data_IF_744942813631
#
_entry.id   IF_744942813631
#
_cell.length_a   1.000
_cell.length_b   1.000
_cell.length_c   1.000
_cell.angle_alpha   90.00
_cell.angle_beta   90.00
_cell.angle_gamma   90.00
#
_symmetry.space_group_name_H-M   'P 1'
#
loop_
_entity.id
_entity.type
_entity.pdbx_description
1 polymer ?
#
# COMPACT_ATOMS: atom_id res chain seq x y z
N UNK A 1 -47.90 20.06 1.03
CA UNK A 1 -47.07 18.73 1.31
C UNK A 1 -45.89 18.94 1.83
N UNK A 2 -46.01 19.94 2.92
CA UNK A 2 -45.08 20.26 4.00
C UNK A 2 -45.91 19.94 5.37
N UNK A 3 -45.86 18.64 5.64
CA UNK A 3 -46.47 17.97 6.99
C UNK A 3 -45.15 17.34 7.72
N UNK A 4 -45.27 18.05 8.76
CA UNK A 4 -44.44 17.60 9.99
C UNK A 4 -43.24 16.33 9.43
N UNK A 5 -41.72 17.32 8.79
CA UNK A 5 -40.58 16.50 9.29
C UNK A 5 -40.31 16.76 10.98
N UNK A 6 -40.11 15.21 11.23
CA UNK A 6 -39.51 15.09 12.46
C UNK A 6 -37.98 15.13 13.27
N UNK A 7 -37.94 16.33 14.21
CA UNK A 7 -36.31 16.21 14.41
C UNK A 7 -35.65 14.94 14.05
N UNK A 8 -36.06 13.47 14.05
CA UNK A 8 -35.31 12.38 14.16
C UNK A 8 -35.30 11.98 11.90
N UNK A 9 -36.57 12.96 11.77
CA UNK A 9 -36.15 12.71 10.26
C UNK A 9 -35.20 13.07 9.28
N UNK A 10 -35.26 14.61 10.25
CA UNK A 10 -33.49 15.73 9.56
C UNK A 10 -32.36 14.97 9.80
N UNK A 11 -32.34 14.32 11.10
CA UNK A 11 -31.21 13.79 11.61
C UNK A 11 -30.81 12.70 10.56
N UNK A 12 -31.51 11.42 10.11
CA UNK A 12 -31.21 10.88 9.58
C UNK A 12 -30.96 11.28 7.85
N UNK A 13 -31.29 12.14 7.12
CA UNK A 13 -30.87 12.77 6.40
C UNK A 13 -29.48 13.23 6.12
N UNK A 14 -29.41 14.08 7.22
CA UNK A 14 -27.95 14.80 7.44
C UNK A 14 -26.74 13.84 7.98
N UNK A 15 -27.17 12.77 8.75
CA UNK A 15 -26.09 11.49 8.26
C UNK A 15 -25.58 11.17 6.86
N UNK A 16 -26.63 10.89 6.14
CA UNK A 16 -26.31 9.92 4.58
C UNK A 16 -26.19 11.45 3.81
N UNK A 17 -26.30 12.10 4.10
CA UNK A 17 -25.63 13.93 3.12
C UNK A 17 -23.96 13.52 3.27
N UNK A 18 -23.65 13.21 4.39
CA UNK A 18 -22.27 13.73 5.18
C UNK A 18 -20.75 12.75 4.39
N UNK A 19 -21.85 11.47 4.06
CA UNK A 19 -20.66 10.80 3.42
C UNK A 19 -21.00 11.04 1.87
N UNK A 20 -21.58 11.28 1.65
CA UNK A 20 -22.37 11.86 0.06
C UNK A 20 -21.65 12.76 -0.20
N UNK A 21 -21.33 13.91 0.49
CA UNK A 21 -20.54 15.45 0.05
C UNK A 21 -19.66 15.48 0.14
N UNK A 22 -18.89 13.90 1.23
CA UNK A 22 -17.59 14.16 1.28
C UNK A 22 -17.20 13.19 0.11
N UNK A 23 -17.49 12.36 -0.56
CA UNK A 23 -17.22 11.62 -1.49
C UNK A 23 -17.02 12.28 -2.62
N UNK A 24 -18.16 13.18 -2.88
CA UNK A 24 -18.62 14.22 -4.14
C UNK A 24 -17.25 15.16 -4.20
N UNK A 25 -16.55 16.00 -3.30
CA UNK A 25 -16.12 17.03 -2.63
C UNK A 25 -14.78 16.18 -3.29
N UNK A 26 -14.12 15.04 -2.49
CA UNK A 26 -12.93 13.95 -2.91
C UNK A 26 -12.64 14.29 -4.23
N UNK A 27 -13.84 13.85 -5.20
CA UNK A 27 -14.09 13.11 -6.08
C UNK A 27 -13.80 14.20 -7.05
N UNK A 28 -14.34 15.48 -7.20
CA UNK A 28 -14.61 16.28 -7.63
C UNK A 28 -12.65 16.69 -7.41
N UNK A 29 -12.31 17.20 -6.54
CA UNK A 29 -10.79 17.21 -6.28
C UNK A 29 -10.19 16.38 -6.97
N UNK A 30 -10.32 14.97 -7.10
CA UNK A 30 -9.43 14.55 -7.92
C UNK A 30 -9.51 14.42 -9.72
N UNK A 31 -10.92 14.84 -10.20
CA UNK A 31 -10.71 15.57 -11.40
C UNK A 31 -10.55 16.43 -11.65
N UNK A 32 -10.33 17.26 -10.85
CA UNK A 32 -10.00 18.93 -10.95
C UNK A 32 -8.39 18.96 -11.15
N UNK A 33 -8.04 18.52 -10.24
CA UNK A 33 -6.13 18.35 -9.84
C UNK A 33 -5.67 17.75 -10.85
N UNK A 34 -6.33 16.49 -11.46
CA UNK A 34 -5.23 15.98 -12.09
C UNK A 34 -5.02 15.25 -13.12
N UNK A 35 -5.65 16.60 -13.88
CA UNK A 35 -5.31 16.23 -15.72
C UNK A 35 -4.00 16.41 -15.94
N UNK A 36 -3.24 16.83 -14.76
CA UNK A 36 -1.64 17.31 -15.72
C UNK A 36 -0.35 16.44 -14.86
N UNK A 37 -1.11 15.18 -15.03
CA UNK A 37 0.57 14.52 -15.27
C UNK A 37 0.43 13.46 -16.36
N UNK A 38 1.76 12.76 -16.61
CA UNK A 38 2.08 12.38 -17.83
C UNK A 38 2.68 11.09 -17.56
N UNK A 39 2.51 10.17 -16.18
CA UNK A 39 3.12 9.08 -15.85
C UNK A 39 1.99 7.89 -15.53
N UNK A 40 1.53 6.82 -16.76
CA UNK A 40 0.99 5.91 -16.62
C UNK A 40 0.22 4.76 -15.44
N UNK A 41 1.42 4.97 -14.62
CA UNK A 41 0.95 4.38 -13.27
C UNK A 41 0.58 5.10 -12.37
N UNK A 42 0.78 6.29 -12.13
CA UNK A 42 0.42 7.35 -11.75
C UNK A 42 -0.97 7.50 -12.44
N UNK A 43 -1.35 7.40 -13.27
CA UNK A 43 -2.83 7.40 -14.18
C UNK A 43 -3.54 6.14 -13.11
N UNK A 44 -3.11 5.10 -13.48
CA UNK A 44 -3.99 4.22 -12.42
C UNK A 44 -3.94 3.90 -11.53
N UNK A 45 -3.23 4.45 -10.65
CA UNK A 45 -3.88 4.86 -9.13
C UNK A 45 -5.00 6.00 -8.69
N UNK A 46 -4.64 7.00 -9.75
CA UNK A 46 -5.33 8.06 -9.48
C UNK A 46 -6.91 7.43 -10.21
N UNK A 47 -7.39 6.97 -11.51
CA UNK A 47 -8.14 6.27 -12.00
C UNK A 47 -8.87 5.36 -11.04
N UNK A 48 -7.74 4.10 -10.14
CA UNK A 48 -8.92 3.66 -9.16
C UNK A 48 -9.71 4.38 -8.20
N UNK A 49 -8.96 5.40 -7.49
CA UNK A 49 -9.38 5.98 -6.51
C UNK A 49 -10.32 6.76 -6.88
N UNK A 50 -10.57 7.27 -8.10
CA UNK A 50 -11.59 8.24 -8.50
C UNK A 50 -12.70 7.40 -8.74
N UNK A 51 -12.50 6.27 -9.66
CA UNK A 51 -13.58 5.02 -9.64
C UNK A 51 -14.27 4.65 -8.15
N UNK A 52 -13.18 4.77 -7.34
CA UNK A 52 -13.90 4.33 -5.59
C UNK A 52 -14.80 5.94 -5.27
N UNK A 53 -14.05 6.93 -5.40
CA UNK A 53 -15.02 8.34 -5.16
C UNK A 53 -16.35 7.98 -5.85
N UNK A 54 -16.42 7.75 -6.88
CA UNK A 54 -17.37 7.62 -8.20
C UNK A 54 -18.52 6.70 -7.57
N UNK A 55 -18.03 5.47 -7.04
CA UNK A 55 -19.10 4.35 -6.74
C UNK A 55 -19.44 4.76 -5.16
N UNK A 56 -18.36 5.04 -4.11
CA UNK A 56 -19.00 6.08 -2.73
C UNK A 56 -20.80 6.97 -3.07
N UNK A 57 -19.96 7.56 -3.69
CA UNK A 57 -21.16 8.53 -3.95
C UNK A 57 -22.61 7.91 -4.85
N UNK A 58 -22.58 6.62 -5.55
CA UNK A 58 -23.35 6.45 -6.22
C UNK A 58 -24.16 5.94 -5.42
N UNK A 59 -23.85 4.97 -4.45
CA UNK A 59 -24.02 4.39 -2.91
C UNK A 59 -25.16 5.32 -1.92
N UNK A 60 -23.89 6.29 -1.44
CA UNK A 60 -24.85 6.96 -0.92
C UNK A 60 -26.03 7.77 -1.22
N UNK A 61 -25.98 8.06 -2.63
CA UNK A 61 -27.28 8.38 -3.67
C UNK A 61 -28.30 7.80 -3.65
N UNK A 62 -27.53 6.11 -4.22
CA UNK A 62 -29.17 5.03 -3.91
C UNK A 62 -29.76 4.83 -2.43
N UNK A 63 -28.83 4.75 -1.21
CA UNK A 63 -29.22 5.02 -0.31
C UNK A 63 -30.45 6.21 0.24
N UNK A 64 -30.05 7.53 0.02
CA UNK A 64 -31.21 8.55 -0.19
C UNK A 64 -32.35 8.22 -0.77
N UNK A 65 -32.25 7.81 -2.33
CA UNK A 65 -33.53 7.55 -3.04
C UNK A 65 -34.24 6.31 -2.22
N UNK A 66 -33.88 5.48 -1.20
CA UNK A 66 -34.77 4.18 -1.21
C UNK A 66 -35.07 4.56 -0.06
N UNK A 67 -34.88 5.68 0.96
CA UNK A 67 -35.59 6.18 2.09
C UNK A 67 -36.72 6.18 1.89
N UNK A 68 -36.85 7.18 0.58
CA UNK A 68 -38.08 8.20 0.11
C UNK A 68 -39.23 6.89 -0.41
N UNK A 69 -38.56 6.11 -1.06
CA UNK A 69 -39.36 5.11 -1.76
C UNK A 69 -38.94 4.34 -1.19
N UNK A 70 -40.28 3.29 -0.18
CA UNK A 70 -40.84 2.04 0.22
C UNK A 70 -40.99 0.91 -0.81
N UNK A 71 -41.50 1.21 -1.69
CA UNK A 71 -42.22 0.38 -3.03
C UNK A 71 -40.95 0.33 -3.66
N UNK A 72 -39.85 1.12 -3.66
CA UNK A 72 -38.85 0.69 -5.06
C UNK A 72 -37.42 -0.08 -4.23
N UNK A 73 -37.80 0.15 -2.99
CA UNK A 73 -36.61 -1.22 -2.30
C UNK A 73 -35.86 -1.82 -2.83
N UNK A 74 -36.67 -2.92 -3.22
CA UNK A 74 -36.65 -4.48 -3.87
C UNK A 74 -36.10 -4.08 -5.18
N UNK A 75 -36.21 -3.35 -5.40
CA UNK A 75 -35.18 -3.66 -6.70
C UNK A 75 -34.24 -2.85 -6.86
N UNK A 76 -33.81 -1.90 -6.00
CA UNK A 76 -32.61 -1.50 -5.99
C UNK A 76 -31.53 -2.59 -5.10
N UNK A 77 -32.21 -3.38 -4.19
CA UNK A 77 -31.43 -4.41 -3.74
C UNK A 77 -30.00 -4.91 -4.33
N UNK A 78 -30.50 -5.76 -5.40
CA UNK A 78 -29.26 -6.51 -6.09
C UNK A 78 -28.26 -4.97 -6.62
N UNK A 79 -28.22 -4.07 -6.45
CA UNK A 79 -27.61 -2.80 -6.52
C UNK A 79 -27.03 -2.05 -5.64
N UNK A 80 -27.91 -2.13 -4.84
CA UNK A 80 -26.68 -2.21 -3.28
C UNK A 80 -26.05 -3.68 -3.42
N UNK A 81 -26.22 -4.66 -3.39
CA UNK A 81 -25.10 -5.94 -3.53
C UNK A 81 -24.00 -5.58 -4.00
N UNK A 82 -24.13 -5.01 -5.15
CA UNK A 82 -23.01 -4.50 -6.77
C UNK A 82 -21.96 -3.54 -5.98
N UNK A 83 -22.99 -2.55 -5.24
CA UNK A 83 -21.81 -1.30 -5.34
C UNK A 83 -21.36 -1.46 -3.95
N UNK A 84 -21.43 -2.21 -2.61
CA UNK A 84 -20.99 -2.42 -1.46
C UNK A 84 -20.07 -3.50 -1.68
N UNK A 85 -19.85 -4.55 -2.82
CA UNK A 85 -19.24 -5.22 -3.06
C UNK A 85 -17.92 -4.28 -4.25
N UNK A 86 -18.21 -3.25 -5.13
CA UNK A 86 -17.04 -2.98 -5.66
C UNK A 86 -16.58 -2.22 -5.48
N UNK A 87 -17.27 -1.33 -3.83
CA UNK A 87 -16.58 -0.22 -3.20
C UNK A 87 -15.65 -1.21 -2.35
N UNK A 88 -15.75 -2.03 -2.05
CA UNK A 88 -14.44 -2.69 -1.46
C UNK A 88 -13.87 -3.35 -2.11
N UNK A 89 -13.93 -3.98 -3.42
CA UNK A 89 -12.61 -4.33 -4.05
C UNK A 89 -11.92 -3.58 -4.91
N UNK A 90 -12.70 -2.42 -5.64
CA UNK A 90 -11.55 -1.35 -5.67
C UNK A 90 -11.04 -1.02 -4.62
N UNK A 91 -11.31 -0.57 -3.48
CA UNK A 91 -10.19 0.29 -2.41
C UNK A 91 -9.10 -1.22 -2.17
N UNK A 92 -9.85 -1.95 -2.61
CA UNK A 92 -8.21 -3.34 -2.27
C UNK A 92 -6.89 -3.45 -3.19
N UNK A 93 -8.35 -2.96 -4.83
CA UNK A 93 -7.24 -2.94 -5.78
C UNK A 93 -6.40 -1.53 -5.70
N UNK A 94 -6.72 -0.63 -5.10
CA UNK A 94 -6.04 0.47 -4.73
C UNK A 94 -5.22 0.71 -3.51
N UNK A 95 -5.02 -0.53 -2.57
CA UNK A 95 -3.88 -1.00 -1.87
C UNK A 95 -2.92 -1.68 -2.20
N UNK A 96 -3.47 -2.54 -3.33
CA UNK A 96 -2.67 -3.51 -4.12
C UNK A 96 -1.61 -2.57 -4.69
N UNK A 97 -1.56 -1.22 -5.74
CA UNK A 97 -1.09 -0.51 -6.07
C UNK A 97 0.10 0.28 -5.54
N UNK A 98 -0.38 0.68 -3.94
CA UNK A 98 0.16 1.61 -3.25
C UNK A 98 1.24 0.72 -2.20
N UNK A 99 0.48 -0.68 -1.77
CA UNK A 99 1.52 -1.88 -1.49
C UNK A 99 1.60 -2.70 -2.24
N UNK A 100 2.91 -2.64 -3.16
CA UNK A 100 3.18 -3.80 -4.10
C UNK A 100 3.93 -5.04 -3.47
N UNK A 101 3.19 -6.15 -3.68
CA UNK A 101 3.66 -7.66 -2.98
C UNK A 101 3.86 -8.17 -4.45
N UNK A 102 4.78 -9.11 -4.45
CA UNK A 102 5.42 -10.25 -5.92
C UNK A 102 3.89 -10.19 -6.39
N UNK A 103 2.82 -10.61 -5.30
CA UNK A 103 1.27 -11.14 -5.81
C UNK A 103 0.37 -10.02 -6.49
N UNK A 104 0.49 -9.93 -7.24
CA UNK A 104 -0.27 -8.95 -8.61
C UNK A 104 -2.09 -8.87 -8.03
N UNK A 105 -2.52 -8.05 -8.28
CA UNK A 105 -4.12 -8.12 -8.08
C UNK A 105 -4.83 -8.87 -9.12
N UNK A 106 -5.28 -9.82 -8.63
CA UNK A 106 -6.31 -11.14 -9.37
C UNK A 106 -7.89 -10.36 -9.67
N UNK A 107 -7.98 -10.45 -11.21
CA UNK A 107 -8.94 -10.03 -12.19
C UNK A 107 -10.27 -10.74 -11.06
N UNK A 108 -10.28 -12.04 -11.03
CA UNK A 108 -11.42 -12.89 -10.00
C UNK A 108 -12.03 -12.17 -9.47
N UNK A 109 -11.28 -10.90 -8.56
CA UNK A 109 -12.68 -10.28 -8.07
C UNK A 109 -13.72 -9.38 -7.79
N UNK A 110 -13.25 -9.34 -9.37
CA UNK A 110 -14.64 -8.22 -10.18
C UNK A 110 -14.90 -9.39 -10.68
N UNK A 111 -14.53 -10.65 -11.16
CA UNK A 111 -16.09 -11.69 -11.60
C UNK A 111 -16.77 -12.26 -10.67
N UNK A 112 -16.43 -12.28 -9.52
CA UNK A 112 -17.31 -12.51 -8.15
C UNK A 112 -18.13 -11.44 -7.89
N UNK A 113 -17.83 -10.03 -8.07
CA UNK A 113 -19.05 -8.77 -7.97
C UNK A 113 -19.96 -9.04 -8.70
N UNK A 114 -19.25 -9.48 -10.09
CA UNK A 114 -21.02 -9.71 -11.25
C UNK A 114 -21.75 -10.95 -10.86
N UNK A 115 -21.17 -11.91 -10.62
CA UNK A 115 -21.96 -13.31 -10.14
C UNK A 115 -22.08 -13.08 -9.06
N UNK A 116 -21.95 -12.17 -7.63
CA UNK A 116 -22.74 -11.47 -6.42
C UNK A 116 -24.39 -10.90 -7.10
N UNK A 117 -24.29 -10.20 -8.44
CA UNK A 117 -24.99 -9.13 -8.27
C UNK A 117 -26.52 -9.95 -9.32
N UNK A 118 -25.80 -11.26 -10.04
CA UNK A 118 -26.29 -12.11 -11.18
C UNK A 118 -26.74 -12.66 -9.90
N UNK A 119 -26.64 -13.36 -8.72
CA UNK A 119 -27.64 -13.94 -7.59
C UNK A 119 -28.51 -13.79 -7.08
N UNK A 120 -28.27 -11.91 -6.84
CA UNK A 120 -28.82 -11.37 -5.89
C UNK A 120 -30.33 -10.75 -6.68
N UNK A 121 -30.32 -10.69 -8.28
CA UNK A 121 -31.66 -10.30 -8.77
C UNK A 121 -32.13 -11.76 -8.70
N UNK A 122 -31.37 -12.56 -9.08
CA UNK A 122 -32.41 -14.41 -8.98
C UNK A 122 -32.90 -13.86 -7.92
N UNK A 123 -32.39 -14.00 -6.13
CA UNK A 123 -32.83 -14.25 -5.47
C UNK A 123 -33.80 -13.34 -5.08
N UNK A 124 -33.83 -12.08 -5.33
CA UNK A 124 -34.71 -11.01 -5.50
C UNK A 124 -36.52 -11.48 -6.14
N UNK A 125 -35.83 -11.80 -8.05
CA UNK A 125 -37.05 -12.23 -8.59
C UNK A 125 -37.89 -13.57 -7.83
N UNK A 126 -37.11 -14.11 -7.30
CA UNK A 126 -37.57 -15.89 -6.86
C UNK A 126 -38.60 -15.10 -5.19
N UNK A 127 -37.71 -14.78 -4.36
CA UNK A 127 -38.68 -13.96 -3.20
C UNK A 127 -39.78 -13.28 -3.81
N UNK A 128 -39.76 -12.36 -4.56
CA UNK A 128 -40.74 -11.95 -5.19
C UNK A 128 -42.11 -12.77 -5.59
N UNK A 129 -41.60 -13.95 -6.45
CA UNK A 129 -42.66 -14.42 -7.11
C UNK A 129 -43.45 -15.07 -6.01
N UNK A 130 -43.05 -15.49 -4.26
CA UNK A 130 -43.06 -16.27 -3.51
C UNK A 130 -43.86 -15.25 -2.38
N UNK A 131 -44.00 -13.40 -2.58
CA UNK A 131 -44.60 -13.03 -1.59
C UNK A 131 -46.15 -13.07 -1.67
N UNK A 132 -46.28 -13.24 -2.95
CA UNK A 132 -47.95 -13.31 -3.37
C UNK A 132 -49.10 -13.71 -2.73
N UNK A 133 -48.09 -15.02 -1.61
CA UNK A 133 -48.51 -16.33 -1.69
C UNK A 133 -48.14 -16.25 0.23
N UNK A 134 -47.49 -15.40 1.21
CA UNK A 134 -47.33 -15.80 2.27
C UNK A 134 -46.26 -14.48 2.90
N UNK A 135 -47.75 -13.90 3.68
CA UNK A 135 -47.38 -12.76 4.40
C UNK A 135 -45.86 -12.52 5.26
N UNK A 136 -44.75 -12.49 4.60
CA UNK A 136 -43.61 -11.97 5.29
C UNK A 136 -43.13 -11.38 4.37
N UNK A 137 -42.21 -10.20 5.22
CA UNK A 137 -42.11 -8.60 4.87
C UNK A 137 -40.68 -8.54 4.51
N UNK A 138 -40.30 -8.56 3.42
CA UNK A 138 -39.38 -9.17 2.37
C UNK A 138 -38.60 -8.10 2.33
N UNK A 139 -39.04 -7.06 2.62
CA UNK A 139 -38.02 -6.03 3.36
C UNK A 139 -37.56 -5.90 4.32
N UNK A 140 -37.93 -6.22 5.49
CA UNK A 140 -37.24 -6.67 6.82
C UNK A 140 -35.94 -8.02 6.38
N UNK A 141 -36.33 -8.54 5.75
CA UNK A 141 -35.43 -10.04 5.42
C UNK A 141 -34.28 -9.39 4.52
N UNK A 142 -34.63 -8.71 3.61
CA UNK A 142 -32.90 -8.19 2.41
C UNK A 142 -32.51 -7.07 3.43
N UNK A 143 -33.02 -6.39 4.79
CA UNK A 143 -32.33 -5.16 5.35
C UNK A 143 -31.67 -6.07 6.36
N UNK A 144 -31.94 -7.46 6.80
CA UNK A 144 -31.32 -7.95 7.85
C UNK A 144 -30.29 -8.56 7.02
N UNK A 145 -30.41 -9.36 5.54
CA UNK A 145 -29.91 -10.29 5.10
C UNK A 145 -28.20 -9.03 4.53
N UNK A 146 -28.59 -7.73 4.42
CA UNK A 146 -27.76 -6.94 3.51
C UNK A 146 -26.77 -6.42 4.81
N UNK A 147 -27.25 -6.18 6.35
CA UNK A 147 -26.31 -5.72 6.93
C UNK A 147 -25.27 -6.52 7.19
N UNK A 148 -25.96 -7.83 6.97
CA UNK A 148 -24.75 -9.89 7.31
C UNK A 148 -23.50 -9.45 6.65
N UNK A 149 -24.12 -9.18 5.30
CA UNK A 149 -23.20 -9.21 3.87
C UNK A 149 -22.38 -8.20 4.03
N UNK A 150 -23.00 -6.63 4.84
CA UNK A 150 -21.85 -5.92 4.31
C UNK A 150 -20.77 -6.06 5.56
N UNK A 151 -21.35 -6.53 6.27
CA UNK A 151 -20.55 -6.86 7.59
C UNK A 151 -19.26 -7.60 7.60
N UNK A 152 -19.46 -9.30 6.86
CA UNK A 152 -18.97 -10.19 6.17
C UNK A 152 -17.78 -9.75 5.23
N UNK A 153 -18.05 -8.76 4.45
CA UNK A 153 -17.40 -8.39 3.29
C UNK A 153 -16.86 -7.49 4.13
N UNK A 154 -16.69 -6.42 4.66
CA UNK A 154 -15.51 -5.23 4.97
C UNK A 154 -14.55 -5.94 5.87
N UNK A 155 -15.18 -7.34 6.68
CA UNK A 155 -14.33 -7.75 7.80
C UNK A 155 -13.29 -8.75 6.80
N UNK A 156 -13.59 -9.05 5.44
CA UNK A 156 -13.34 -9.70 4.50
C UNK A 156 -11.98 -9.16 3.97
N UNK A 157 -12.39 -8.39 3.30
CA UNK A 157 -11.29 -6.89 2.30
C UNK A 157 -10.34 -6.30 3.55
N UNK A 158 -10.54 -5.84 4.53
CA UNK A 158 -10.29 -5.33 5.81
C UNK A 158 -8.96 -5.98 6.12
N UNK A 159 -9.45 -7.39 6.13
CA UNK A 159 -8.05 -8.69 6.78
C UNK A 159 -7.02 -8.65 4.97
N UNK A 160 -7.84 -8.62 4.35
CA UNK A 160 -6.99 -8.79 2.83
C UNK A 160 -6.16 -7.86 2.83
N UNK A 161 -6.54 -6.58 3.24
CA UNK A 161 -5.71 -5.34 3.38
C UNK A 161 -4.78 -5.35 3.89
N UNK A 162 -4.96 -6.15 5.11
CA UNK A 162 -3.60 -6.35 6.63
C UNK A 162 -2.69 -7.36 5.99
N UNK A 163 -3.18 -8.36 5.71
CA UNK A 163 -2.16 -9.50 5.30
C UNK A 163 -1.61 -9.06 4.32
N UNK A 164 -1.62 -7.77 3.13
CA UNK A 164 -1.10 -7.50 2.03
C UNK A 164 0.31 -6.44 2.46
N UNK A 165 -0.38 -5.73 3.83
CA UNK A 165 0.72 -4.82 4.60
C UNK A 165 2.03 -5.45 5.05
N UNK A 166 0.97 -6.87 6.09
CA UNK A 166 2.14 -7.06 7.22
C UNK A 166 3.29 -7.91 5.93
N UNK A 167 2.51 -8.79 4.96
CA UNK A 167 3.68 -9.55 3.96
C UNK A 167 4.84 -8.66 3.44
N UNK A 168 4.22 -7.28 2.86
CA UNK A 168 5.43 -5.78 2.48
C UNK A 168 6.31 -5.69 3.39
N UNK A 169 6.03 -5.37 4.94
CA UNK A 169 6.53 -5.19 5.67
C UNK A 169 7.69 -6.08 5.88
N UNK A 170 7.11 -7.53 6.38
CA UNK A 170 7.66 -8.91 6.46
C UNK A 170 9.19 -9.35 5.44
N UNK A 171 8.90 -8.44 4.16
CA UNK A 171 9.69 -8.84 3.30
C UNK A 171 10.73 -7.63 3.18
N UNK A 172 10.22 -6.03 3.69
CA UNK A 172 11.25 -4.74 3.96
C UNK A 172 12.06 -5.36 4.96
N UNK A 173 12.01 -6.01 5.91
CA UNK A 173 12.68 -6.05 7.58
C UNK A 173 13.66 -7.09 6.88
N UNK A 174 13.67 -8.37 6.07
CA UNK A 174 14.22 -8.97 5.94
C UNK A 174 15.46 -8.15 5.17
N UNK A 175 15.18 -7.37 4.52
CA UNK A 175 16.45 -7.08 3.56
C UNK A 175 16.82 -5.71 4.25
N UNK A 176 17.22 -5.33 5.90
CA UNK A 176 17.12 -4.42 6.55
C UNK A 176 17.27 -3.50 5.88
N UNK A 177 16.38 -2.71 5.22
CA UNK A 177 16.31 -1.11 4.19
C UNK A 177 15.93 -0.05 5.56
N UNK A 178 16.02 1.10 5.23
CA UNK A 178 15.56 2.28 6.19
C UNK A 178 14.17 1.89 6.24
N UNK A 179 13.96 2.62 7.26
CA UNK A 179 12.50 2.01 8.29
C UNK A 179 11.46 3.47 7.36
N UNK A 180 10.59 2.90 6.48
CA UNK A 180 10.10 4.23 5.70
C UNK A 180 8.75 3.90 6.47
N UNK A 181 8.12 5.36 6.70
CA UNK A 181 7.14 5.46 7.41
C UNK A 181 6.15 5.20 6.26
N UNK A 182 5.17 4.06 5.87
CA UNK A 182 3.84 3.46 5.44
C UNK A 182 2.52 4.15 7.05
N UNK A 183 3.29 5.06 7.81
CA UNK A 183 2.35 5.39 8.61
C UNK A 183 1.30 5.81 8.52
N UNK A 184 0.84 6.05 7.19
CA UNK A 184 -0.20 6.64 7.14
C UNK A 184 -1.15 5.87 6.20
N UNK A 185 -0.73 4.54 5.38
CA UNK A 185 -1.21 3.99 4.99
C UNK A 185 -1.66 2.87 6.25
N UNK A 186 -0.89 2.69 7.44
CA UNK A 186 -0.97 2.10 8.61
C UNK A 186 -2.42 3.05 9.28
N UNK A 187 -2.36 4.11 9.73
CA UNK A 187 -3.41 4.86 10.08
C UNK A 187 -4.69 4.87 9.40
N UNK A 188 -4.97 5.20 7.84
CA UNK A 188 -5.81 4.84 7.55
C UNK A 188 -6.53 2.97 7.38
N UNK A 189 -5.51 2.45 7.39
CA UNK A 189 -6.12 0.98 7.65
C UNK A 189 -6.77 0.70 8.73
N UNK A 190 -6.00 1.32 10.37
CA UNK A 190 -6.64 1.45 11.51
C UNK A 190 -7.59 2.35 11.77
N UNK A 191 -8.20 3.07 10.81
CA UNK A 191 -9.69 3.66 10.48
C UNK A 191 -10.19 2.74 9.99
N UNK A 192 -10.10 2.52 8.89
CA UNK A 192 -11.04 1.30 8.14
C UNK A 192 -11.61 0.00 9.26
N UNK A 193 -10.97 -0.27 9.78
CA UNK A 193 -10.92 -1.09 11.12
C UNK A 193 -12.08 -0.64 12.05
N UNK A 194 -11.33 0.23 12.26
CA UNK A 194 -12.27 0.91 13.84
C UNK A 194 -13.51 1.34 13.14
N UNK A 195 -13.94 1.70 11.79
CA UNK A 195 -15.26 1.54 10.82
C UNK A 195 -15.68 0.13 10.94
N UNK A 196 -15.26 -0.78 10.57
CA UNK A 196 -15.90 -2.04 10.37
C UNK A 196 -16.22 -2.59 11.85
N UNK A 197 -15.59 -2.35 12.94
CA UNK A 197 -15.79 -2.95 14.25
C UNK A 197 -16.85 -2.44 14.63
N UNK A 198 -17.11 -0.81 14.85
CA UNK A 198 -18.45 -0.32 15.30
C UNK A 198 -19.33 -0.34 14.51
N UNK A 199 -19.56 -0.73 12.77
CA UNK A 199 -20.56 -0.82 12.17
C UNK A 199 -21.65 -1.91 12.41
N UNK A 200 -20.29 -3.18 12.75
CA UNK A 200 -20.72 -4.74 13.40
C UNK A 200 -21.34 -4.55 14.95
N UNK A 201 -21.17 -4.06 15.75
CA UNK A 201 -21.68 -3.44 17.05
C UNK A 201 -22.56 -2.60 17.16
N UNK A 202 -23.14 -1.65 15.86
CA UNK A 202 -23.80 -1.01 15.86
C UNK A 202 -25.53 -1.94 15.31
N UNK A 203 -25.50 -3.21 15.38
CA UNK A 203 -27.09 -3.80 15.62
C UNK A 203 -28.27 -3.10 15.86
N UNK A 204 -28.25 -2.54 17.15
CA UNK A 204 -29.44 -1.53 17.52
C UNK A 204 -29.56 -0.41 17.32
N UNK A 205 -28.45 0.00 16.24
CA UNK A 205 -29.02 1.61 15.80
C UNK A 205 -28.79 2.51 16.33
N UNK A 206 -27.69 2.51 17.59
CA UNK A 206 -27.62 3.59 18.43
C UNK A 206 -27.29 4.68 17.99
N UNK A 207 -28.08 6.00 17.91
CA UNK A 207 -28.02 7.15 17.34
C UNK A 207 -26.38 7.72 17.23
N UNK A 208 -25.68 7.60 18.47
CA UNK A 208 -24.09 8.27 19.09
C UNK A 208 -23.57 7.15 18.01
N UNK A 209 -23.85 6.25 18.40
CA UNK A 209 -22.81 5.03 17.31
C UNK A 209 -22.47 5.88 15.78
N UNK A 210 -24.07 5.78 14.57
CA UNK A 210 -24.38 6.32 13.53
C UNK A 210 -23.50 7.68 13.20
N UNK A 211 -24.05 8.62 14.24
CA UNK A 211 -22.72 9.71 14.43
C UNK A 211 -21.40 9.65 13.63
N UNK A 212 -20.78 9.01 14.75
CA UNK A 212 -19.46 8.23 14.88
C UNK A 212 -19.10 7.81 13.56
N UNK A 213 -19.51 6.58 13.09
CA UNK A 213 -19.14 6.21 12.02
C UNK A 213 -19.27 6.83 10.50
N UNK A 214 -20.17 7.62 10.73
CA UNK A 214 -20.42 8.29 9.87
C UNK A 214 -18.92 9.56 9.32
N UNK A 215 -18.91 10.09 10.49
CA UNK A 215 -17.55 11.37 10.65
C UNK A 215 -16.35 10.24 10.42
N UNK A 216 -16.63 9.06 10.38
CA UNK A 216 -15.09 8.02 10.33
C UNK A 216 -15.16 7.90 8.94
N UNK A 217 -15.76 7.97 8.35
CA UNK A 217 -16.05 7.54 6.72
C UNK A 217 -15.46 9.05 6.28
N UNK A 218 -15.97 10.16 6.57
CA UNK A 218 -15.18 11.25 6.02
C UNK A 218 -14.17 11.72 6.28
N UNK A 219 -13.52 11.37 7.85
CA UNK A 219 -11.82 11.34 8.02
C UNK A 219 -11.32 10.72 6.87
N UNK A 220 -12.16 9.23 6.91
CA UNK A 220 -10.78 8.34 5.93
C UNK A 220 -10.50 8.94 4.40
N UNK A 221 -11.51 9.26 3.41
CA UNK A 221 -11.67 10.09 2.62
C UNK A 221 -10.77 11.26 2.50
N UNK A 222 -11.09 12.26 3.98
CA UNK A 222 -9.63 13.21 3.80
C UNK A 222 -8.34 12.81 3.88
N UNK A 223 -8.34 11.53 4.89
CA UNK A 223 -6.98 11.13 5.01
C UNK A 223 -6.04 10.45 3.61
N UNK A 224 -6.90 10.08 3.20
CA UNK A 224 -6.77 9.43 1.91
C UNK A 224 -5.83 10.65 0.64
N UNK A 225 -7.06 11.70 0.62
CA UNK A 225 -6.53 12.40 -0.32
C UNK A 225 -5.81 13.28 -0.01
N UNK A 226 -5.90 13.97 1.11
CA UNK A 226 -4.85 14.34 1.62
C UNK A 226 -3.48 13.99 1.38
N UNK A 227 -2.89 12.74 1.29
CA UNK A 227 -1.58 12.00 1.54
C UNK A 227 -1.23 11.58 0.15
N UNK A 228 -2.39 11.93 -0.58
CA UNK A 228 -2.24 11.28 -2.30
C UNK A 228 -2.16 12.78 -3.03
N UNK A 229 -2.70 14.06 -2.90
CA UNK A 229 -2.10 15.40 -3.12
C UNK A 229 -0.65 15.65 -2.79
N UNK A 230 -0.49 14.82 -1.75
CA UNK A 230 1.37 15.62 -1.38
C UNK A 230 2.49 14.36 -1.86
N UNK A 231 2.90 14.77 -3.24
CA UNK A 231 3.04 14.73 -4.47
C UNK A 231 4.21 13.95 -4.56
N UNK A 232 5.19 14.14 -2.91
CA UNK A 232 6.30 13.73 -3.06
C UNK A 232 6.03 12.13 -2.18
N UNK A 233 5.06 11.55 -1.79
CA UNK A 233 4.65 10.12 -1.45
C UNK A 233 4.63 9.32 -2.86
N UNK A 234 4.22 9.61 -3.32
CA UNK A 234 3.91 8.98 -5.00
C UNK A 234 5.32 8.90 -5.12
N UNK A 235 6.27 10.05 -5.29
CA UNK A 235 7.56 9.83 -6.20
C UNK A 235 8.21 8.73 -5.00
N UNK A 236 8.19 8.79 -3.99
CA UNK A 236 9.37 8.56 -2.87
C UNK A 236 9.16 7.03 -2.99
N UNK A 237 7.78 6.59 -3.10
CA UNK A 237 6.74 5.24 -3.31
C UNK A 237 7.67 4.48 -4.67
N UNK A 238 7.37 5.27 -5.91
CA UNK A 238 8.05 4.82 -7.29
C UNK A 238 9.51 4.11 -7.29
N UNK A 239 10.33 5.47 -6.41
CA UNK A 239 12.02 5.28 -6.76
C UNK A 239 12.15 3.82 -5.85
N UNK A 240 11.30 3.58 -4.62
CA UNK A 240 11.61 2.49 -4.09
C UNK A 240 11.37 1.18 -4.95
N UNK A 241 10.57 0.89 -5.61
CA UNK A 241 10.34 0.41 -6.75
C UNK A 241 10.78 -0.14 -7.55
N UNK A 242 12.07 0.39 -7.92
CA UNK A 242 13.14 -0.37 -8.68
C UNK A 242 13.96 -0.74 -8.25
N UNK A 243 14.08 -1.84 -9.20
CA UNK A 243 15.77 -2.60 -8.55
C UNK A 243 16.68 -2.44 -9.21
N UNK A 244 18.05 -2.11 -9.20
CA UNK A 244 19.16 -1.76 -9.80
C UNK A 244 19.62 -3.34 -10.56
N UNK A 245 19.94 -3.72 -11.28
CA UNK A 245 20.11 -4.82 -11.81
C UNK A 245 21.79 -4.08 -13.01
N UNK A 246 22.51 -4.54 -12.34
CA UNK A 246 23.82 -4.66 -13.52
C UNK A 246 24.08 -5.89 -14.58
N UNK A 247 24.21 -5.34 -15.88
CA UNK A 247 23.65 -6.06 -16.93
C UNK A 247 25.12 -6.82 -17.11
N UNK A 248 25.43 -7.87 -18.01
CA UNK A 248 27.24 -7.84 -18.87
C UNK A 248 27.46 -7.05 -19.72
N UNK A 249 26.83 -6.37 -20.29
CA UNK A 249 27.06 -4.87 -20.88
C UNK A 249 27.84 -3.73 -20.07
N UNK A 250 27.85 -4.01 -18.23
CA UNK A 250 27.75 -2.88 -17.83
C UNK A 250 26.65 -1.82 -17.39
N UNK A 251 25.42 -2.16 -17.79
CA UNK A 251 24.52 -0.92 -17.65
C UNK A 251 23.75 -1.33 -16.81
N UNK A 252 23.06 -0.35 -15.72
CA UNK A 252 22.61 -0.52 -14.68
C UNK A 252 21.31 -0.17 -14.93
N UNK A 253 20.37 -1.24 -15.27
CA UNK A 253 19.02 -1.08 -15.27
C UNK A 253 18.17 -1.17 -14.34
N UNK A 254 17.01 -0.24 -14.20
CA UNK A 254 16.01 -0.02 -13.23
C UNK A 254 15.00 -1.08 -13.81
N UNK A 255 14.81 -1.96 -12.66
CA UNK A 255 13.46 -3.18 -13.08
C UNK A 255 12.83 -2.91 -12.19
N UNK A 256 11.49 -2.46 -12.41
CA UNK A 256 10.31 -2.45 -11.73
C UNK A 256 9.66 -3.79 -11.39
N UNK A 257 9.08 -4.27 -10.08
CA UNK A 257 8.37 -5.63 -9.78
C UNK A 257 7.74 -6.18 -10.96
N UNK A 258 7.64 -5.37 -11.66
CA UNK A 258 6.86 -5.77 -13.05
C UNK A 258 7.88 -6.46 -14.10
N UNK A 259 9.19 -6.29 -14.01
CA UNK A 259 9.64 -7.12 -15.35
C UNK A 259 9.69 -5.18 -16.51
N UNK A 260 9.29 -4.59 -16.19
CA UNK A 260 9.61 -3.43 -16.94
C UNK A 260 10.79 -2.39 -17.07
N UNK A 261 11.55 -2.24 -18.28
CA UNK A 261 13.00 -1.62 -18.12
C UNK A 261 12.79 -0.21 -18.57
N UNK A 262 12.78 0.66 -17.87
CA UNK A 262 12.67 2.33 -18.23
C UNK A 262 14.67 2.40 -18.19
N UNK A 263 14.61 2.59 -19.26
CA UNK A 263 16.51 3.25 -19.98
C UNK A 263 16.31 4.33 -19.26
N UNK A 264 17.54 4.00 -18.56
CA UNK A 264 18.38 5.36 -17.94
C UNK A 264 19.50 6.09 -19.21
N UNK A 265 19.36 7.06 -19.60
CA UNK A 265 20.30 7.94 -20.56
C UNK A 265 22.11 7.46 -20.22
N UNK A 266 22.66 6.74 -20.93
CA UNK A 266 23.96 6.44 -20.35
C UNK A 266 24.59 7.79 -20.99
N UNK A 267 25.00 8.67 -20.16
CA UNK A 267 26.29 9.76 -20.61
C UNK A 267 27.38 8.21 -21.19
N UNK A 268 27.39 8.78 -22.51
CA UNK A 268 28.70 7.86 -23.45
C UNK A 268 29.86 8.70 -22.98
N UNK A 269 30.80 7.33 -22.17
CA UNK A 269 32.38 7.30 -22.83
C UNK A 269 32.49 6.15 -22.03
N UNK A 270 33.60 5.59 -21.82
CA UNK A 270 34.19 4.51 -21.63
C UNK A 270 33.96 3.08 -22.16
N UNK A 271 34.62 3.02 -22.48
CA UNK A 271 34.64 1.89 -24.09
C UNK A 271 34.94 0.33 -23.73
N UNK A 272 34.30 -0.74 -24.32
CA UNK A 272 34.25 -1.88 -24.74
C UNK A 272 35.54 -2.47 -23.72
N UNK A 273 34.67 -3.88 -23.22
CA UNK A 273 35.71 -4.93 -22.73
C UNK A 273 34.39 -6.34 -22.62
N UNK A 274 34.56 -7.27 -23.52
CA UNK A 274 33.64 -8.45 -23.24
C UNK A 274 34.48 -9.07 -22.19
N UNK A 275 33.56 -9.57 -21.05
CA UNK A 275 33.68 -10.72 -19.94
C UNK A 275 32.41 -11.27 -19.95
N UNK A 276 32.71 -12.81 -20.09
CA UNK A 276 31.74 -13.51 -20.57
C UNK A 276 31.08 -14.03 -18.92
N UNK A 277 29.58 -14.35 -19.24
CA UNK A 277 29.43 -15.50 -18.17
C UNK A 277 29.23 -15.03 -16.78
N UNK A 278 28.43 -15.22 -15.63
CA UNK A 278 26.56 -15.33 -15.83
C UNK A 278 25.95 -13.94 -16.11
N UNK A 279 25.26 -13.77 -16.69
CA UNK A 279 24.33 -13.33 -16.55
C UNK A 279 23.54 -12.03 -16.09
N UNK A 280 23.26 -11.82 -14.58
CA UNK A 280 22.48 -10.21 -14.55
C UNK A 280 23.11 -10.45 -13.03
N UNK A 281 24.12 -9.45 -12.58
CA UNK A 281 23.92 -9.12 -11.08
C UNK A 281 22.95 -7.89 -10.79
N UNK A 282 21.83 -8.41 -9.48
CA UNK A 282 21.36 -8.24 -9.13
C UNK A 282 21.25 -7.45 -7.86
N UNK A 283 20.36 -5.79 -7.14
CA UNK A 283 20.74 -4.95 -6.20
C UNK A 283 20.23 -6.59 -5.31
N UNK A 284 19.47 -7.72 -5.65
CA UNK A 284 18.97 -8.42 -4.45
C UNK A 284 20.48 -9.70 -3.84
N UNK A 285 21.05 -9.84 -4.96
CA UNK A 285 21.61 -10.69 -4.43
C UNK A 285 22.95 -10.37 -3.91
N UNK A 286 23.52 -8.78 -4.07
CA UNK A 286 24.35 -8.45 -3.34
C UNK A 286 23.39 -7.79 -1.76
N UNK A 287 22.08 -7.96 -1.32
CA UNK A 287 21.82 -8.09 -0.23
C UNK A 287 21.58 -9.22 0.40
N UNK A 288 21.24 -10.33 -0.21
CA UNK A 288 21.86 -11.87 0.14
C UNK A 288 22.69 -12.18 0.63
N UNK A 289 23.67 -12.03 0.02
CA UNK A 289 25.61 -11.94 0.31
C UNK A 289 25.81 -11.17 1.47
N UNK A 290 25.70 -10.05 1.83
CA UNK A 290 25.63 -9.41 2.91
C UNK A 290 24.94 -9.61 4.08
N UNK A 291 24.30 -10.19 3.84
CA UNK A 291 22.88 -10.10 5.13
C UNK A 291 23.48 -11.63 5.74
N UNK A 292 23.69 -12.90 4.56
CA UNK A 292 23.75 -14.30 5.06
C UNK A 292 25.58 -14.90 4.89
N UNK A 293 26.12 -14.09 4.51
CA UNK A 293 27.79 -14.41 4.65
C UNK A 293 28.49 -13.18 5.33
N UNK A 294 27.88 -12.55 5.66
CA UNK A 294 28.26 -10.84 6.57
C UNK A 294 29.83 -10.93 6.75
N UNK A 295 29.90 -10.81 4.92
CA UNK A 295 31.68 -10.29 4.45
C UNK A 295 31.96 -9.06 5.60
N UNK A 296 31.50 -8.77 5.88
CA UNK A 296 31.62 -6.95 6.48
C UNK A 296 32.56 -7.39 7.74
N UNK A 297 32.24 -8.35 8.39
CA UNK A 297 33.36 -8.58 9.65
C UNK A 297 34.52 -9.13 8.95
N UNK A 298 35.14 -8.93 8.20
CA UNK A 298 36.46 -9.55 7.88
C UNK A 298 36.87 -8.08 7.49
N UNK A 299 37.73 -7.34 8.20
CA UNK A 299 38.75 -6.53 8.53
C UNK A 299 39.27 -6.25 6.90
N UNK A 300 39.58 -6.89 6.53
CA UNK A 300 40.20 -6.26 4.79
C UNK A 300 39.62 -6.78 3.70
N UNK A 301 37.92 -7.00 3.96
CA UNK A 301 37.05 -7.26 3.06
C UNK A 301 37.06 -5.63 2.44
N UNK A 302 37.22 -5.60 1.09
CA UNK A 302 37.28 -4.75 0.01
C UNK A 302 36.59 -4.97 -1.26
N UNK A 303 36.53 -3.90 -2.21
CA UNK A 303 36.30 -3.63 -3.56
C UNK A 303 36.33 -4.92 -4.52
N UNK A 304 38.06 -5.33 -4.28
CA UNK A 304 38.26 -6.44 -4.64
C UNK A 304 38.02 -7.71 -4.52
N UNK A 305 37.39 -7.91 -3.53
CA UNK A 305 36.87 -9.26 -3.38
C UNK A 305 35.48 -9.33 -3.62
N UNK A 306 34.69 -8.12 -3.68
CA UNK A 306 33.31 -8.49 -4.76
C UNK A 306 33.76 -8.69 -6.07
N UNK A 307 34.58 -7.99 -6.80
CA UNK A 307 35.24 -8.57 -7.87
C UNK A 307 35.49 -9.78 -7.99
N UNK A 308 36.20 -10.10 -7.15
CA UNK A 308 36.56 -11.58 -7.07
C UNK A 308 35.23 -12.79 -7.42
N UNK A 309 33.77 -12.26 -6.30
CA UNK A 309 33.19 -13.26 -5.95
C UNK A 309 32.22 -12.97 -7.22
N UNK A 310 31.81 -11.60 -7.71
CA UNK A 310 30.69 -11.60 -9.07
C UNK A 310 31.00 -11.70 -9.91
N UNK A 311 32.34 -11.56 -10.43
CA UNK A 311 33.37 -11.95 -12.00
C UNK A 311 33.00 -10.52 -12.27
N UNK A 312 32.93 -9.26 -11.82
CA UNK A 312 32.68 -8.11 -13.01
C UNK A 312 33.53 -7.39 -12.34
N UNK A 313 34.09 -6.63 -13.45
CA UNK A 313 34.59 -5.44 -13.45
C UNK A 313 34.80 -4.29 -12.13
N UNK A 314 36.01 -4.06 -11.24
CA UNK A 314 35.58 -3.05 -10.31
C UNK A 314 34.78 -1.81 -10.96
N UNK A 315 35.26 -1.11 -11.74
CA UNK A 315 34.47 0.02 -12.30
C UNK A 315 33.06 -0.01 -12.30
N UNK A 316 32.51 -1.78 -13.02
CA UNK A 316 30.90 -1.69 -12.70
C UNK A 316 30.46 -1.51 -11.61
N UNK A 317 30.84 -2.29 -10.49
CA UNK A 317 31.12 -2.49 -9.43
C UNK A 317 30.80 -1.44 -8.40
N UNK A 318 32.19 -0.74 -8.68
CA UNK A 318 31.90 0.59 -7.68
C UNK A 318 30.63 1.58 -8.60
N UNK A 319 30.42 1.63 -9.95
CA UNK A 319 29.30 2.17 -10.32
C UNK A 319 27.82 1.32 -9.85
N UNK A 320 28.27 0.06 -9.50
CA UNK A 320 26.74 -0.04 -9.60
C UNK A 320 26.20 0.14 -7.59
N UNK A 321 27.11 0.19 -6.96
CA UNK A 321 27.28 0.26 -5.41
C UNK A 321 26.87 2.00 -5.55
N UNK A 322 27.72 2.87 -6.14
CA UNK A 322 27.39 4.43 -5.62
C UNK A 322 26.01 4.69 -6.09
N UNK A 323 25.24 3.98 -7.67
CA UNK A 323 24.21 4.26 -7.67
C UNK A 323 22.98 3.30 -7.28
N UNK A 324 23.28 2.17 -6.82
CA UNK A 324 22.10 1.85 -6.04
C UNK A 324 21.85 1.51 -4.79
N UNK A 325 22.80 2.31 -4.32
CA UNK A 325 23.20 2.65 -2.69
C UNK A 325 23.55 3.57 -2.20
N UNK A 326 23.62 4.44 -3.05
CA UNK A 326 23.83 6.29 -3.19
C UNK A 326 25.41 6.37 -2.39
N UNK A 327 25.87 5.21 -2.27
CA UNK A 327 27.19 5.10 -1.15
C UNK A 327 28.41 5.09 -2.39
N UNK A 328 29.78 5.06 -1.54
CA UNK A 328 30.87 4.51 -2.00
C UNK A 328 31.17 3.21 -1.47
N UNK A 329 32.00 2.13 -2.09
CA UNK A 329 31.95 0.86 -1.90
C UNK A 329 32.40 0.48 -0.22
N UNK A 330 33.18 1.43 -0.09
CA UNK A 330 33.70 1.70 1.46
C UNK A 330 32.37 2.11 2.61
N UNK A 331 31.93 2.97 1.97
CA UNK A 331 31.28 3.91 2.80
C UNK A 331 30.01 2.36 3.19
N UNK A 332 29.39 1.96 1.67
CA UNK A 332 28.34 0.36 2.14
C UNK A 332 28.64 -0.40 3.15
N UNK A 333 30.04 -0.99 2.84
CA UNK A 333 30.77 -1.76 3.67
C UNK A 333 30.46 -1.54 4.86
N UNK A 334 31.29 -0.03 5.23
CA UNK A 334 31.32 0.42 6.77
C UNK A 334 29.60 0.76 7.27
N UNK A 335 28.39 0.94 6.39
CA UNK A 335 27.17 1.32 7.08
C UNK A 335 26.85 -0.49 7.54
N UNK A 336 27.19 -1.66 6.85
CA UNK A 336 26.81 -3.06 7.44
C UNK A 336 27.61 -3.23 9.13
N UNK A 337 29.09 -2.56 8.99
CA UNK A 337 29.50 -3.08 10.11
C UNK A 337 28.68 -1.85 11.13
N UNK A 338 28.92 -0.48 11.06
CA UNK A 338 27.94 0.21 12.16
C UNK A 338 26.74 -0.50 12.48
N UNK A 339 26.27 -1.34 11.88
CA UNK A 339 24.50 -1.90 11.92
C UNK A 339 25.07 -3.12 12.77
N UNK A 340 26.33 -3.68 12.39
CA UNK A 340 26.38 -4.94 13.53
C UNK A 340 27.04 -4.80 14.86
N UNK A 341 27.49 -3.67 14.88
CA UNK A 341 27.96 -2.87 16.03
C UNK A 341 26.84 -2.33 17.47
N UNK A 342 25.73 -1.65 16.71
CA UNK A 342 24.25 -1.72 17.04
C UNK A 342 24.08 -2.74 17.54
N UNK A 343 23.62 -3.75 17.00
CA UNK A 343 23.49 -5.48 16.75
C UNK A 343 24.06 -5.87 18.04
N UNK A 344 25.20 -5.82 18.01
CA UNK A 344 26.46 -6.50 19.02
C UNK A 344 26.02 -5.59 20.39
N UNK A 345 25.59 -4.27 20.94
CA UNK A 345 25.63 -3.72 22.05
C UNK A 345 24.59 -3.75 22.31
N UNK A 346 23.42 -4.66 21.51
CA UNK A 346 21.82 -5.29 22.59
C UNK A 346 22.45 -6.17 22.50
N UNK A 347 23.39 -7.36 22.24
CA UNK A 347 23.55 -8.54 22.49
C UNK A 347 24.42 -9.04 23.69
N UNK A 348 25.39 -7.80 23.22
CA UNK A 348 26.14 -8.20 24.41
C UNK A 348 27.00 -6.87 24.94
N UNK A 349 26.16 -6.15 25.62
CA UNK A 349 26.12 -4.97 26.20
C UNK A 349 27.68 -4.51 27.40
N UNK A 350 27.61 -5.98 27.87
CA UNK A 350 29.24 -6.00 28.99
C UNK A 350 30.36 -5.93 28.31
N UNK A 351 30.66 -6.58 27.40
CA UNK A 351 31.96 -5.11 26.42
C UNK A 351 31.94 -4.50 26.07
N UNK A 352 33.18 -4.36 26.48
CA UNK A 352 33.35 -2.60 26.21
C UNK A 352 33.42 -2.18 24.42
N UNK A 353 33.24 -1.04 24.23
CA UNK A 353 32.33 -0.54 22.79
C UNK A 353 34.02 -0.90 21.58
N UNK A 354 35.11 -0.78 22.80
CA UNK A 354 35.79 -1.31 21.14
C UNK A 354 36.42 -2.52 20.99
N UNK A 355 36.11 -3.56 21.92
CA UNK A 355 35.88 -4.76 21.10
C UNK A 355 34.71 -5.01 20.58
N UNK A 356 33.59 -4.77 20.65
CA UNK A 356 32.05 -5.14 19.81
C UNK A 356 32.77 -4.10 18.20
N UNK A 357 33.58 -3.35 18.15
CA UNK A 357 34.40 -2.45 17.37
C UNK A 357 34.99 -3.40 16.51
N UNK A 358 35.54 -4.05 16.93
CA UNK A 358 36.57 -5.23 16.49
C UNK A 358 35.95 -5.87 15.85
N UNK A 359 34.95 -6.60 16.41
CA UNK A 359 34.42 -7.49 16.16
C UNK A 359 33.34 -7.29 14.73
N UNK A 360 32.84 -6.19 14.66
CA UNK A 360 31.96 -5.94 13.80
C UNK A 360 32.87 -5.88 12.52
N UNK A 361 34.29 -5.70 12.35
CA UNK A 361 35.07 -5.65 11.46
C UNK A 361 35.39 -4.56 11.01
N UNK A 362 35.93 -3.28 11.91
CA UNK A 362 36.33 -2.19 11.87
C UNK A 362 38.08 -2.30 12.97
N UNK A 363 38.95 -1.59 12.16
CA UNK A 363 40.15 -1.86 12.31
C UNK A 363 40.42 -1.29 14.07
N UNK A 364 39.98 -0.11 14.47
CA UNK A 364 40.05 0.52 15.49
C UNK A 364 38.77 1.13 15.52
N UNK A 365 38.30 1.78 16.70
CA UNK A 365 37.60 3.02 17.40
C UNK A 365 37.32 4.26 16.57
N UNK A 366 38.33 4.95 16.43
CA UNK A 366 38.72 5.73 15.75
C UNK A 366 38.27 5.46 14.57
N UNK A 367 38.48 4.60 13.49
CA UNK A 367 37.63 4.45 12.45
C UNK A 367 36.59 4.27 11.90
N UNK A 368 35.57 3.54 13.53
CA UNK A 368 34.51 3.29 13.66
C UNK A 368 33.93 5.27 13.74
N UNK A 369 34.36 6.00 14.85
CA UNK A 369 33.57 6.83 14.89
C UNK A 369 33.84 8.18 13.69
N UNK A 370 34.63 7.79 13.20
CA UNK A 370 34.27 8.38 11.34
C UNK A 370 33.23 8.09 10.57
N UNK A 371 33.13 6.57 10.96
CA UNK A 371 32.15 6.20 9.68
C UNK A 371 31.32 6.81 10.38
N UNK A 372 30.58 6.55 11.83
CA UNK A 372 29.72 6.76 12.37
C UNK A 372 29.16 8.38 12.04
N UNK A 373 30.32 9.09 12.13
CA UNK A 373 29.85 10.61 11.85
C UNK A 373 28.79 10.82 10.34
N UNK A 374 30.28 10.37 9.70
CA UNK A 374 29.42 10.41 8.35
C UNK A 374 28.07 9.77 7.94
N UNK A 375 27.82 8.79 8.45
CA UNK A 375 26.67 8.19 8.35
C UNK A 375 25.47 8.86 9.06
N UNK A 376 25.78 9.42 10.15
CA UNK A 376 24.59 10.78 10.55
C UNK A 376 24.62 11.61 9.90
N UNK A 377 26.03 12.33 9.59
CA UNK A 377 25.77 13.01 8.72
C UNK A 377 24.43 13.06 7.17
N UNK A 378 24.97 11.73 6.80
CA UNK A 378 24.05 11.46 5.69
C UNK A 378 22.68 10.75 5.31
N UNK A 379 22.34 10.84 7.08
CA UNK A 379 20.83 10.40 7.49
C UNK A 379 19.61 11.72 8.11
N UNK A 380 20.79 12.98 8.27
CA UNK A 380 20.20 14.51 8.29
C UNK A 380 20.03 15.09 7.34
N UNK A 381 20.49 14.64 6.51
CA UNK A 381 19.70 15.52 5.07
C UNK A 381 18.30 15.10 4.86
N UNK A 382 17.72 16.22 4.57
CA UNK A 382 16.16 16.22 4.04
C UNK A 382 15.23 15.26 2.75
#
# INVERSE_FOLDING_TARGET
MINQLTALDLYKYILISIPLISSMTCGIIFIVVFPKSLSITKNKIRQTLGSYYILMTLLWFITNISIENNKGMLVLVPFFFLLIHLTQVVFYHFICYIVPTKALFNSFYYKITVAIFIMASILVYVLYTLDTTAGFSISAFFYQYLYIYTSLNMMYYTTLCWIRLYTYKREKYKMQFKKIRFSWVSALLILKTLFSVLFIFNHHRIVLLDTFIVLLIAIQQLVMVFNILQKDILEKIKAEYKTNILVSSGQIISVDNKGLVENVSVNASYYAQEIGASGLLSQHDFLVYFSTKKPYLNKDFKLDDLVKLFGVNRSYISKFVNVTFHSNVSQYINQWRIKEVEELHKTKGELPLEDLVLMAGFSNLRHYLRAKQSFEQKNQKP
#
